data_IF_175364788993
#
_entry.id   IF_175364788993
#
_cell.length_a   1.000
_cell.length_b   1.000
_cell.length_c   1.000
_cell.angle_alpha   90.00
_cell.angle_beta   90.00
_cell.angle_gamma   90.00
#
_symmetry.space_group_name_H-M   'P 1'
#
loop_
_entity.id
_entity.type
_entity.pdbx_description
1 polymer ?
#
# COMPACT_ATOMS: atom_id res chain seq x y z
N UNK A 1 59.69 -29.62 8.03
CA UNK A 1 59.07 -30.28 6.64
C UNK A 1 58.95 -28.93 5.83
N UNK A 2 60.01 -28.79 5.05
CA UNK A 2 59.98 -29.11 3.06
C UNK A 2 58.81 -28.65 3.08
N UNK A 3 58.57 -27.84 1.63
CA UNK A 3 59.61 -27.45 0.93
C UNK A 3 58.73 -26.27 -0.76
N UNK A 4 58.92 -24.86 -0.25
CA UNK A 4 59.17 -23.80 -1.23
C UNK A 4 59.00 -24.73 -2.78
N UNK A 5 58.07 -24.17 -3.67
CA UNK A 5 59.03 -23.96 -4.87
C UNK A 5 57.34 -22.43 -5.51
N UNK A 6 57.71 -21.18 -5.70
CA UNK A 6 58.19 -20.51 -6.63
C UNK A 6 58.86 -20.69 -7.82
N UNK A 7 58.28 -19.98 -9.00
CA UNK A 7 58.48 -19.78 -10.42
C UNK A 7 57.26 -18.61 -10.86
N UNK A 8 57.38 -17.30 -10.58
CA UNK A 8 58.44 -16.56 -11.58
C UNK A 8 58.30 -16.36 -12.58
N UNK A 9 58.16 -14.79 -13.62
CA UNK A 9 57.89 -14.65 -14.80
C UNK A 9 56.31 -14.45 -15.50
N UNK A 10 56.39 -13.24 -16.06
CA UNK A 10 56.58 -11.83 -16.58
C UNK A 10 56.33 -11.46 -18.29
N UNK A 11 55.71 -10.63 -18.55
CA UNK A 11 55.67 -9.95 -19.98
C UNK A 11 54.08 -10.35 -20.63
N UNK A 12 53.98 -9.34 -21.52
CA UNK A 12 53.52 -8.40 -22.45
C UNK A 12 52.68 -8.27 -23.06
N UNK A 13 52.24 -6.81 -23.45
CA UNK A 13 51.78 -6.44 -24.69
C UNK A 13 50.36 -6.84 -24.91
N UNK A 14 49.27 -5.64 -24.56
CA UNK A 14 48.30 -5.35 -25.65
C UNK A 14 48.43 -5.74 -26.94
N UNK A 15 47.01 -6.51 -27.40
CA UNK A 15 46.52 -6.63 -28.53
C UNK A 15 45.01 -5.62 -28.47
N UNK A 16 45.36 -4.88 -29.81
CA UNK A 16 44.27 -4.24 -29.94
C UNK A 16 43.56 -4.75 -31.33
N UNK A 17 42.17 -5.67 -30.80
CA UNK A 17 41.71 -6.48 -32.07
C UNK A 17 39.93 -5.96 -31.70
N UNK A 18 39.63 -5.16 -32.79
CA UNK A 18 38.30 -5.18 -33.24
C UNK A 18 37.96 -6.56 -32.77
N UNK A 19 36.66 -7.17 -32.73
CA UNK A 19 36.01 -8.13 -33.27
C UNK A 19 34.54 -7.78 -32.64
N UNK A 20 33.63 -7.65 -33.92
CA UNK A 20 31.90 -7.13 -33.56
C UNK A 20 31.82 -8.36 -33.55
N UNK A 21 31.57 -8.72 -32.17
CA UNK A 21 30.48 -10.29 -31.88
C UNK A 21 28.97 -9.26 -31.68
N UNK A 22 28.16 -9.40 -32.88
CA UNK A 22 26.97 -9.73 -32.92
C UNK A 22 26.54 -11.27 -32.37
N UNK A 23 25.85 -10.63 -31.06
CA UNK A 23 24.58 -12.10 -30.23
C UNK A 23 25.30 -12.80 -29.41
N UNK A 24 25.19 -12.00 -28.28
CA UNK A 24 24.37 -13.20 -26.98
C UNK A 24 23.98 -12.00 -26.10
N UNK A 25 22.89 -11.19 -26.05
CA UNK A 25 23.21 -10.62 -24.91
C UNK A 25 22.25 -11.92 -23.37
N UNK A 26 23.29 -12.32 -22.80
CA UNK A 26 22.97 -13.09 -21.92
C UNK A 26 21.86 -12.51 -21.03
N UNK A 27 20.72 -12.74 -21.75
CA UNK A 27 19.26 -11.82 -20.20
C UNK A 27 19.91 -12.86 -19.08
N UNK A 28 20.82 -12.25 -18.05
CA UNK A 28 20.71 -13.07 -16.85
C UNK A 28 19.38 -13.05 -16.24
N UNK A 29 18.24 -13.68 -16.27
CA UNK A 29 16.88 -14.53 -15.65
C UNK A 29 17.07 -14.03 -14.29
N UNK A 30 17.48 -12.83 -13.81
CA UNK A 30 16.70 -12.82 -12.21
C UNK A 30 15.85 -14.13 -11.76
N UNK A 31 16.39 -15.18 -11.57
CA UNK A 31 15.61 -16.22 -10.96
C UNK A 31 14.73 -15.41 -9.85
N UNK A 32 13.28 -14.91 -10.00
CA UNK A 32 12.31 -14.52 -9.00
C UNK A 32 12.08 -15.72 -8.07
N UNK A 33 13.09 -15.62 -7.00
CA UNK A 33 12.69 -16.76 -5.86
C UNK A 33 11.18 -16.58 -5.88
N UNK A 34 10.57 -17.64 -5.41
CA UNK A 34 9.03 -17.42 -5.03
C UNK A 34 8.77 -16.59 -4.00
N UNK A 35 8.67 -15.04 -4.07
CA UNK A 35 8.63 -14.50 -2.81
C UNK A 35 6.80 -15.18 -2.38
N UNK A 36 6.74 -15.58 -0.81
CA UNK A 36 6.51 -16.21 -0.05
C UNK A 36 4.98 -14.24 0.04
N UNK A 37 3.71 -15.11 -1.19
CA UNK A 37 2.99 -13.95 -1.32
C UNK A 37 2.30 -13.34 0.20
N UNK A 38 2.40 -12.28 0.13
CA UNK A 38 2.36 -11.34 1.20
C UNK A 38 0.70 -11.50 1.53
N UNK A 39 -0.29 -11.79 0.51
CA UNK A 39 -1.09 -12.19 0.46
C UNK A 39 -1.73 -13.69 0.24
N UNK A 40 -2.80 -14.13 1.17
CA UNK A 40 -3.56 -15.56 0.38
C UNK A 40 -3.86 -15.57 -0.99
N UNK A 41 -3.42 -16.54 -1.67
CA UNK A 41 -3.83 -16.48 -2.72
C UNK A 41 -5.20 -16.32 -3.14
N UNK A 42 -6.25 -17.35 -2.62
CA UNK A 42 -7.49 -17.32 -2.88
C UNK A 42 -8.33 -16.16 -2.20
N UNK A 43 -7.73 -15.38 -0.88
CA UNK A 43 -8.13 -14.24 -1.04
C UNK A 43 -8.21 -12.62 -1.95
N UNK A 44 -6.76 -13.05 -2.80
CA UNK A 44 -6.70 -11.79 -3.95
C UNK A 44 -7.44 -12.21 -5.39
N UNK A 45 -8.02 -14.27 -5.04
CA UNK A 45 -8.35 -14.14 -6.75
C UNK A 45 -9.77 -13.85 -6.04
N UNK A 46 -10.57 -14.01 -4.83
CA UNK A 46 -11.87 -13.51 -4.79
C UNK A 46 -12.32 -11.71 -4.56
N UNK A 47 -11.00 -11.50 -4.47
CA UNK A 47 -10.99 -9.76 -4.77
C UNK A 47 -11.33 -9.32 -6.09
N UNK A 48 -10.40 -9.83 -6.96
CA UNK A 48 -10.19 -9.88 -7.94
C UNK A 48 -11.53 -9.58 -8.63
N UNK A 49 -12.33 -11.16 -8.45
CA UNK A 49 -13.41 -11.53 -8.87
C UNK A 49 -14.29 -10.41 -8.46
N UNK A 50 -14.47 -10.23 -7.60
CA UNK A 50 -15.36 -9.12 -6.34
C UNK A 50 -15.22 -7.70 -7.43
N UNK A 51 -13.89 -7.55 -7.90
CA UNK A 51 -13.97 -5.90 -8.51
C UNK A 51 -13.91 -6.08 -10.01
N UNK A 52 -13.73 -7.12 -10.53
CA UNK A 52 -14.06 -7.03 -11.78
C UNK A 52 -12.24 -7.15 -12.34
N UNK A 53 -11.19 -6.72 -11.34
CA UNK A 53 -9.87 -6.57 -12.51
C UNK A 53 -9.09 -7.44 -12.14
N UNK A 54 -7.72 -7.44 -12.44
CA UNK A 54 -6.56 -9.07 -12.67
C UNK A 54 -6.41 -9.09 -11.03
N UNK A 55 -5.96 -10.20 -10.48
CA UNK A 55 -5.64 -10.57 -9.86
C UNK A 55 -4.03 -9.22 -9.12
N UNK A 56 -3.33 -8.92 -10.27
CA UNK A 56 -1.75 -7.90 -9.92
C UNK A 56 -2.76 -6.89 -9.96
N UNK A 57 -3.47 -6.18 -10.20
CA UNK A 57 -4.39 -5.13 -9.81
C UNK A 57 -5.07 -4.83 -8.49
N UNK A 58 -5.61 -6.25 -7.96
CA UNK A 58 -6.15 -6.44 -6.78
C UNK A 58 -4.99 -6.86 -5.16
N UNK A 59 -3.97 -7.10 -5.89
CA UNK A 59 -2.96 -6.95 -4.90
C UNK A 59 -2.53 -5.35 -5.07
N UNK A 60 -1.81 -4.78 -6.15
CA UNK A 60 -1.75 -3.23 -6.42
C UNK A 60 -2.43 -2.36 -5.40
N UNK A 61 -4.00 -2.74 -5.56
CA UNK A 61 -4.82 -1.97 -4.81
C UNK A 61 -4.74 -2.38 -3.24
N UNK A 62 -4.47 -3.65 -2.87
CA UNK A 62 -3.99 -4.08 -1.58
C UNK A 62 -3.03 -3.21 -0.59
N UNK A 63 -1.95 -3.21 -1.49
CA UNK A 63 -0.53 -2.58 -1.22
C UNK A 63 -0.88 -1.16 -1.02
N UNK A 64 -1.46 -0.64 -2.01
CA UNK A 64 -1.91 1.20 -1.38
C UNK A 64 -2.54 1.55 -0.79
N UNK A 65 -3.83 0.35 -0.24
CA UNK A 65 -4.86 0.83 0.58
C UNK A 65 -3.94 0.70 2.18
N UNK A 66 -2.91 -1.03 2.44
CA UNK A 66 -2.00 -0.74 3.49
C UNK A 66 -1.26 0.52 3.70
N UNK A 67 -0.31 1.11 2.69
CA UNK A 67 0.57 2.49 2.71
C UNK A 67 -0.76 3.24 3.64
N UNK A 68 -1.86 3.52 2.80
CA UNK A 68 -2.39 4.99 3.26
C UNK A 68 -2.85 4.84 4.62
N UNK A 69 -3.27 3.63 5.46
CA UNK A 69 -3.59 3.02 6.61
C UNK A 69 -2.34 3.46 7.20
N UNK A 70 -1.37 3.18 6.85
CA UNK A 70 0.14 2.97 7.65
C UNK A 70 0.09 5.01 7.96
N UNK A 71 -0.29 5.31 6.55
CA UNK A 71 -0.50 6.94 6.91
C UNK A 71 -1.51 7.96 7.62
N UNK A 72 -2.68 7.20 8.04
CA UNK A 72 -3.76 7.30 8.28
C UNK A 72 -2.88 7.60 10.36
N UNK A 73 -2.36 6.44 10.70
CA UNK A 73 -1.82 5.67 12.03
C UNK A 73 -0.75 6.48 12.30
N UNK A 74 -0.07 7.55 11.45
CA UNK A 74 1.24 8.25 12.08
C UNK A 74 0.42 9.49 12.28
N UNK A 75 -0.83 9.98 10.88
CA UNK A 75 -1.58 11.11 11.22
C UNK A 75 -2.04 11.37 12.61
N UNK A 76 -2.86 10.24 12.78
CA UNK A 76 -3.03 9.94 14.56
C UNK A 76 -2.03 10.37 15.62
N UNK A 77 -1.25 9.44 15.53
CA UNK A 77 -0.25 9.90 16.80
C UNK A 77 0.80 11.18 16.66
N UNK A 78 0.51 12.26 15.53
CA UNK A 78 0.62 13.06 15.38
C UNK A 78 -0.14 14.41 15.87
N UNK A 79 -1.25 13.86 16.24
CA UNK A 79 -2.52 14.48 17.27
C UNK A 79 -3.26 15.08 15.96
N UNK A 80 -3.50 14.74 15.15
CA UNK A 80 -4.56 14.86 14.22
C UNK A 80 -5.71 13.89 14.48
N UNK A 81 -6.94 14.37 15.03
CA UNK A 81 -7.84 13.85 14.98
C UNK A 81 -8.86 13.87 13.21
N UNK A 82 -9.19 12.52 13.53
CA UNK A 82 -9.98 12.58 12.72
C UNK A 82 -11.66 12.20 12.82
N UNK A 83 -12.58 12.95 12.31
CA UNK A 83 -13.82 12.40 11.82
C UNK A 83 -14.48 11.04 11.72
N UNK A 84 -13.56 10.00 11.41
CA UNK A 84 -13.72 8.95 10.86
C UNK A 84 -12.95 8.92 9.14
N UNK A 85 -12.59 7.94 8.84
CA UNK A 85 -11.78 7.63 7.11
C UNK A 85 -12.76 6.55 6.73
N UNK A 86 -12.66 6.41 5.47
CA UNK A 86 -13.28 5.92 4.26
C UNK A 86 -12.48 5.79 3.07
N UNK A 87 -12.66 4.40 2.76
CA UNK A 87 -12.03 4.29 1.09
C UNK A 87 -13.31 4.34 0.12
N UNK A 88 -12.74 5.37 -0.43
CA UNK A 88 -14.12 5.25 -1.72
C UNK A 88 -14.02 4.20 -2.59
N UNK A 89 -14.73 4.34 -4.11
CA UNK A 89 -14.54 3.13 -4.84
C UNK A 89 -13.53 2.86 -5.55
N UNK A 90 -12.46 4.05 -6.26
CA UNK A 90 -11.42 3.65 -6.84
C UNK A 90 -10.19 3.25 -5.80
N UNK A 91 -10.59 3.14 -4.20
CA UNK A 91 -9.82 2.73 -3.34
C UNK A 91 -8.55 3.65 -2.77
N UNK A 92 -9.24 4.97 -2.61
CA UNK A 92 -8.52 6.17 -2.18
C UNK A 92 -8.88 6.51 -0.43
N UNK A 93 -8.03 6.61 0.24
CA UNK A 93 -8.46 6.78 1.50
C UNK A 93 -9.12 7.99 1.95
N UNK A 94 -10.08 8.48 2.13
CA UNK A 94 -11.16 9.91 2.50
C UNK A 94 -10.83 9.73 3.86
N UNK A 95 -10.20 11.09 4.70
CA UNK A 95 -10.14 11.43 6.06
C UNK A 95 -11.16 12.39 5.83
N UNK A 96 -12.44 12.31 6.99
CA UNK A 96 -12.85 13.20 7.43
C UNK A 96 -12.68 14.11 8.31
N UNK A 97 -12.27 15.71 8.12
CA UNK A 97 -11.33 16.69 8.57
C UNK A 97 -12.28 17.41 9.42
N UNK A 98 -12.16 18.04 10.69
CA UNK A 98 -12.87 19.09 11.29
C UNK A 98 -13.25 20.78 10.48
N UNK A 99 -12.31 20.99 9.55
CA UNK A 99 -12.15 22.34 9.25
C UNK A 99 -11.23 22.17 7.74
N UNK A 100 -11.15 23.29 7.14
CA UNK A 100 -10.16 23.30 6.16
C UNK A 100 -8.73 23.74 6.42
N UNK A 101 -8.47 24.07 7.88
CA UNK A 101 -6.68 23.96 8.04
C UNK A 101 -6.31 22.55 8.15
N UNK A 102 -6.92 21.57 8.77
CA UNK A 102 -6.97 20.34 9.09
C UNK A 102 -6.74 19.74 7.91
N UNK A 103 -8.23 19.52 7.10
CA UNK A 103 -7.93 19.04 5.18
C UNK A 103 -6.48 19.34 4.79
N UNK A 104 -5.84 20.38 4.90
CA UNK A 104 -4.75 21.18 4.86
C UNK A 104 -3.70 20.03 4.97
N UNK A 105 -4.04 20.10 6.13
CA UNK A 105 -2.60 18.83 7.43
C UNK A 105 -2.61 17.51 6.80
N UNK A 106 -4.07 17.06 6.45
CA UNK A 106 -3.64 15.76 6.06
C UNK A 106 -3.83 15.58 4.17
N UNK A 107 -4.12 16.45 3.75
CA UNK A 107 -3.60 16.32 2.53
C UNK A 107 -2.10 16.42 2.07
N UNK A 108 -1.43 17.35 2.72
CA UNK A 108 0.08 17.51 3.33
C UNK A 108 0.78 16.11 3.28
N UNK A 109 0.06 15.02 3.56
CA UNK A 109 0.65 14.22 4.02
C UNK A 109 0.09 12.80 3.09
N UNK A 110 -0.19 13.14 1.73
CA UNK A 110 -0.83 12.70 0.61
C UNK A 110 -2.34 11.55 0.77
N UNK A 111 -2.94 12.16 1.81
CA UNK A 111 -4.42 11.41 2.18
C UNK A 111 -5.22 12.46 1.06
N UNK A 112 -6.31 11.96 1.11
CA UNK A 112 -7.24 12.53 0.57
C UNK A 112 -8.22 13.72 2.18
N UNK A 113 -8.60 14.42 1.50
CA UNK A 113 -9.46 15.21 2.93
C UNK A 113 -10.49 15.91 2.78
N UNK A 114 -11.73 15.73 3.38
CA UNK A 114 -12.97 16.46 3.29
C UNK A 114 -13.45 17.00 4.66
N UNK A 115 -13.82 18.09 4.52
CA UNK A 115 -14.92 18.22 5.50
C UNK A 115 -16.67 18.24 5.80
N UNK A 116 -16.46 17.12 6.35
CA UNK A 116 -18.39 16.53 6.34
C UNK A 116 -19.39 18.12 6.78
N UNK A 117 -20.46 17.58 6.29
CA UNK A 117 -21.66 18.55 6.91
C UNK A 117 -21.72 18.25 8.44
N UNK A 118 -21.93 17.36 8.52
CA UNK A 118 -22.34 16.86 10.43
C UNK A 118 -20.77 15.89 10.71
N UNK A 119 -20.06 15.88 11.93
CA UNK A 119 -19.36 15.40 12.45
C UNK A 119 -19.83 14.13 13.17
N UNK A 120 -18.95 13.12 13.83
CA UNK A 120 -19.34 11.50 14.58
C UNK A 120 -20.54 11.86 15.47
N UNK A 121 -19.80 12.82 16.46
CA UNK A 121 -20.85 13.21 17.56
C UNK A 121 -22.21 13.21 17.40
N UNK A 122 -22.56 14.41 15.84
CA UNK A 122 -23.66 14.98 15.57
C UNK A 122 -24.66 13.52 15.08
N UNK A 123 -23.75 13.13 14.42
CA UNK A 123 -24.27 11.48 13.60
C UNK A 123 -24.93 10.73 15.04
N UNK A 124 -24.07 10.27 16.12
CA UNK A 124 -24.45 9.44 16.90
C UNK A 124 -25.88 9.37 17.49
N UNK A 125 -25.21 11.28 18.10
CA UNK A 125 -26.50 11.71 18.93
C UNK A 125 -28.19 11.58 17.95
N UNK A 126 -28.01 11.85 16.67
CA UNK A 126 -29.13 11.32 16.06
C UNK A 126 -29.27 10.08 16.04
N UNK A 127 -28.69 9.10 15.66
CA UNK A 127 -28.56 7.72 15.72
C UNK A 127 -29.33 7.23 16.88
N UNK A 128 -29.09 7.76 18.52
CA UNK A 128 -29.62 7.32 19.40
C UNK A 128 -31.02 8.11 19.61
N UNK A 129 -31.06 9.20 19.10
CA UNK A 129 -32.51 9.52 18.99
C UNK A 129 -33.31 8.52 18.33
N UNK A 130 -33.19 8.34 16.95
CA UNK A 130 -33.75 7.31 16.18
C UNK A 130 -33.81 6.10 16.76
N UNK A 131 -32.83 5.26 17.55
CA UNK A 131 -32.84 3.73 18.27
C UNK A 131 -33.86 4.13 19.51
N UNK A 132 -33.69 5.19 19.77
CA UNK A 132 -35.10 5.05 20.91
C UNK A 132 -36.57 4.97 20.67
N UNK A 133 -36.39 5.76 19.60
CA UNK A 133 -38.10 5.53 18.81
C UNK A 133 -38.20 4.64 17.97
N UNK A 134 -37.52 3.69 17.65
CA UNK A 134 -37.49 2.56 17.11
C UNK A 134 -38.09 1.75 18.05
N UNK A 135 -37.43 1.33 19.44
CA UNK A 135 -37.38 0.79 20.89
C UNK A 135 -39.04 0.81 21.13
N UNK A 136 -39.16 1.67 20.93
CA UNK A 136 -40.59 2.23 21.36
C UNK A 136 -41.79 1.58 20.10
N UNK A 137 -41.98 1.62 19.48
CA UNK A 137 -42.35 0.80 18.71
C UNK A 137 -42.08 -1.05 18.26
N UNK A 138 -41.13 -1.11 18.74
CA UNK A 138 -41.05 -2.66 18.37
C UNK A 138 -41.83 -3.60 19.93
N UNK A 139 -42.46 -4.26 19.78
CA UNK A 139 -43.46 -4.93 20.33
C UNK A 139 -42.59 -5.63 21.34
N UNK A 140 -43.04 -5.93 22.52
CA UNK A 140 -41.38 -7.17 23.78
C UNK A 140 -41.93 -8.27 22.85
N UNK A 141 -40.58 -9.00 23.08
CA UNK A 141 -40.72 -10.83 22.76
C UNK A 141 -40.97 -11.22 23.80
#
# INVERSE_FOLDING_TARGET
>A
MRNSCKYRLAAVAIGLSASVILGAQTMAQAQDSPSVSRYQPEMVRALAASLGVSEKAAIDRLDRQDAQQAKLAELRKSGIGDDGAFFDASGKLTVNADDAGETARIEKVGLAARVPARGEAVLDKVKAELDALAAKKVPPE
#
